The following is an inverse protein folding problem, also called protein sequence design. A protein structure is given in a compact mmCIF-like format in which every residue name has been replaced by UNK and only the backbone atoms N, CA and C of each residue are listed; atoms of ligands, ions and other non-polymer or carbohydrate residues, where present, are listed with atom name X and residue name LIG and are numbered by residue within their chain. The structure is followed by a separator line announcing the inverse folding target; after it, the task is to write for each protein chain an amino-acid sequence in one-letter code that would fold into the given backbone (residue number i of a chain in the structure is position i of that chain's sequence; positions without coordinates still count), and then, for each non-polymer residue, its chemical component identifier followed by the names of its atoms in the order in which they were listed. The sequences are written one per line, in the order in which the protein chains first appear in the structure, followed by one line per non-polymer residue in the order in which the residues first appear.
data_IF_210526015409
#
_entry.id   IF_210526015409
#
_cell.length_a   1.000
_cell.length_b   1.000
_cell.length_c   1.000
_cell.angle_alpha   90.00
_cell.angle_beta   90.00
_cell.angle_gamma   90.00
#
_symmetry.space_group_name_H-M   'P 1'
#
loop_
_entity.id
_entity.type
_entity.pdbx_description
1 polymer ?
#
# COMPACT_ATOMS: atom_id res chain seq x y z
N UNK A 1 3.38 8.88 -4.75
CA UNK A 1 1.71 9.22 -5.04
C UNK A 1 1.58 11.05 -5.10
N UNK A 2 1.04 11.46 -6.36
CA UNK A 2 0.81 12.92 -6.34
C UNK A 2 -0.49 13.15 -5.47
N UNK A 3 -0.58 14.26 -4.98
CA UNK A 3 -1.39 15.20 -3.66
C UNK A 3 -2.97 14.83 -4.22
N UNK A 4 -3.14 15.10 -5.97
CA UNK A 4 -4.12 14.66 -6.71
C UNK A 4 -4.75 13.34 -6.42
N UNK A 5 -4.21 12.23 -6.88
CA UNK A 5 -4.64 11.06 -6.43
C UNK A 5 -4.61 10.54 -5.02
N UNK A 6 -3.77 11.48 -3.98
CA UNK A 6 -4.74 10.79 -2.69
C UNK A 6 -6.20 11.38 -2.23
N UNK A 7 -6.24 12.96 -3.13
CA UNK A 7 -7.36 13.48 -2.72
C UNK A 7 -8.69 12.70 -3.08
N UNK A 8 -8.45 12.36 -4.64
CA UNK A 8 -9.06 11.37 -5.39
C UNK A 8 -9.64 10.37 -4.84
N UNK A 9 -8.76 9.87 -3.67
CA UNK A 9 -9.11 8.14 -3.54
C UNK A 9 -10.15 8.55 -1.93
N UNK A 10 -9.70 9.62 -1.54
CA UNK A 10 -10.55 9.84 -0.22
C UNK A 10 -12.07 10.20 -0.47
N UNK A 11 -12.05 10.66 -1.80
CA UNK A 11 -13.37 11.78 -2.64
C UNK A 11 -14.42 10.00 -2.40
N UNK A 12 -13.90 8.89 -3.34
CA UNK A 12 -14.27 7.91 -3.46
C UNK A 12 -14.93 6.97 -2.84
N UNK A 13 -13.36 7.42 -1.44
CA UNK A 13 -14.13 6.02 -0.21
C UNK A 13 -15.46 6.74 0.77
N UNK A 14 -15.53 8.39 0.82
CA UNK A 14 -16.90 9.03 1.40
C UNK A 14 -17.90 8.86 0.01
N UNK A 15 -17.78 8.80 -0.86
CA UNK A 15 -19.36 8.89 -2.09
C UNK A 15 -19.48 6.65 -2.39
N UNK A 16 -18.25 6.13 -2.44
CA UNK A 16 -18.79 5.08 -3.25
C UNK A 16 -18.14 4.18 -1.98
N UNK A 17 -16.98 4.19 -1.60
CA UNK A 17 -16.93 3.17 0.07
C UNK A 17 -15.46 2.23 -1.02
N UNK A 18 -14.99 1.37 -0.50
CA UNK A 18 -14.19 0.55 -0.57
C UNK A 18 -14.80 -0.83 -1.17
N UNK A 19 -15.76 -1.14 -1.42
CA UNK A 19 -16.92 -2.50 -1.65
C UNK A 19 -16.55 -3.49 -0.56
N UNK A 20 -15.83 -3.44 0.50
CA UNK A 20 -15.31 -4.37 0.96
C UNK A 20 -16.74 -4.36 2.72
N UNK A 21 -17.36 -5.63 2.56
CA UNK A 21 -18.49 -5.71 3.48
C UNK A 21 -18.00 -5.93 4.59
N UNK A 22 -16.71 -5.95 5.29
CA UNK A 22 -16.20 -6.20 6.88
C UNK A 22 -15.41 -5.00 6.60
N UNK A 23 -15.94 -3.71 6.12
CA UNK A 23 -14.74 -2.42 6.51
C UNK A 23 -15.08 -1.74 7.79
N UNK A 24 -14.41 -1.63 8.71
CA UNK A 24 -14.16 -1.40 9.87
C UNK A 24 -13.69 0.39 9.92
N UNK A 25 -13.08 0.71 8.33
CA UNK A 25 -12.82 2.22 8.69
C UNK A 25 -14.33 3.24 9.09
N UNK A 26 -14.18 3.69 9.65
CA UNK A 26 -15.18 5.01 9.84
C UNK A 26 -15.43 6.28 8.93
N UNK A 27 -14.48 6.29 7.70
CA UNK A 27 -14.52 7.13 6.64
C UNK A 27 -14.70 6.70 5.49
N UNK A 28 -14.84 5.27 5.60
CA UNK A 28 -15.65 4.42 4.27
C UNK A 28 -17.00 4.54 4.40
N UNK A 29 -17.61 5.25 3.21
CA UNK A 29 -18.98 4.59 2.98
C UNK A 29 -19.72 3.00 3.04
N UNK A 30 -18.86 2.16 2.52
CA UNK A 30 -18.86 0.86 2.85
C UNK A 30 -19.17 0.25 4.48
N UNK A 31 -18.65 1.04 4.99
CA UNK A 31 -18.30 0.52 6.54
C UNK A 31 -19.69 0.77 7.40
N UNK A 32 -20.14 -0.01 8.22
CA UNK A 32 -21.01 -0.33 9.49
C UNK A 32 -20.69 1.14 10.00
N UNK A 33 -19.36 1.38 10.42
CA UNK A 33 -19.17 2.30 11.20
C UNK A 33 -19.15 4.27 10.21
N UNK A 34 -19.43 3.90 9.15
CA UNK A 34 -19.31 5.43 8.47
C UNK A 34 -19.72 6.26 9.63
N UNK A 35 -18.76 7.44 9.72
CA UNK A 35 -18.99 8.70 10.88
C UNK A 35 -19.66 9.10 10.21
N UNK A 36 -20.44 9.87 8.91
CA UNK A 36 -21.07 10.21 8.21
C UNK A 36 -22.71 9.74 8.25
N UNK A 37 -24.19 11.00 8.62
CA UNK A 37 -24.70 10.28 8.06
C UNK A 37 -25.24 10.36 6.29
N UNK A 38 -25.05 8.81 5.99
CA UNK A 38 -25.46 9.25 4.47
C UNK A 38 -26.63 9.49 3.71
N UNK A 39 -27.48 9.87 4.37
CA UNK A 39 -28.40 11.18 3.70
C UNK A 39 -28.14 12.79 3.63
N UNK A 40 -27.41 13.11 4.32
CA UNK A 40 -26.73 14.06 5.11
C UNK A 40 -24.99 14.45 3.64
N UNK A 41 -24.57 13.70 3.84
CA UNK A 41 -22.94 13.40 2.23
C UNK A 41 -23.46 13.00 1.57
N UNK A 42 -24.58 13.91 0.81
CA UNK A 42 -24.61 13.75 -0.89
C UNK A 42 -24.55 15.13 -1.50
N UNK A 43 -23.54 16.19 -1.07
CA UNK A 43 -23.49 16.82 -1.68
C UNK A 43 -21.80 16.97 -1.96
N UNK A 44 -21.56 17.03 -2.92
CA UNK A 44 -20.17 16.41 -3.80
C UNK A 44 -18.83 17.58 -3.13
N UNK A 45 -19.67 19.19 -3.04
CA UNK A 45 -18.64 19.92 -2.78
C UNK A 45 -18.23 19.67 -1.25
N UNK A 46 -19.23 19.27 -0.68
CA UNK A 46 -18.82 18.90 0.72
C UNK A 46 -17.65 17.80 1.14
N UNK A 47 -17.94 16.78 -0.27
CA UNK A 47 -17.37 15.78 0.13
C UNK A 47 -15.53 15.91 -0.34
N UNK A 48 -15.94 16.29 -1.38
CA UNK A 48 -14.87 17.20 -1.82
C UNK A 48 -13.99 18.10 -0.84
N UNK A 49 -14.23 18.80 0.09
CA UNK A 49 -13.93 19.37 1.34
C UNK A 49 -13.54 18.48 1.96
N UNK A 50 -14.14 17.53 2.34
CA UNK A 50 -14.01 16.23 3.67
C UNK A 50 -12.73 15.85 3.55
N UNK A 51 -13.07 15.16 1.83
CA UNK A 51 -11.29 14.52 1.16
C UNK A 51 -9.87 14.85 1.55
N UNK A 52 -10.45 16.60 0.88
CA UNK A 52 -8.98 17.23 1.58
C UNK A 52 -8.74 17.28 3.11
N UNK A 53 -9.52 17.92 3.60
CA UNK A 53 -9.16 17.52 5.21
C UNK A 53 -8.67 16.67 5.57
N UNK A 54 -9.27 15.30 5.26
CA UNK A 54 -8.82 13.97 5.52
C UNK A 54 -7.70 13.27 5.30
N UNK A 55 -7.03 14.02 3.85
CA UNK A 55 -5.53 13.52 3.54
C UNK A 55 -4.83 14.59 4.15
N UNK A 56 -5.04 15.70 4.54
CA UNK A 56 -4.20 16.51 5.59
C UNK A 56 -3.65 16.01 6.72
N UNK A 57 -5.07 15.47 7.11
CA UNK A 57 -4.43 14.91 8.37
C UNK A 57 -4.02 13.20 8.64
N UNK A 58 -3.79 12.95 7.17
CA UNK A 58 -3.37 11.42 7.19
C UNK A 58 -4.22 10.59 7.61
N UNK A 59 -5.54 10.68 7.65
CA UNK A 59 -6.82 9.66 8.27
C UNK A 59 -6.18 8.03 7.70
N UNK A 60 -6.51 7.15 8.44
CA UNK A 60 -6.52 6.13 7.28
C UNK A 60 -7.73 5.86 6.23
N UNK A 61 -6.65 5.56 4.91
CA UNK A 61 -7.75 4.88 3.81
C UNK A 61 -7.53 3.89 3.13
N UNK A 62 -8.49 3.17 2.86
CA UNK A 62 -8.84 2.03 2.75
C UNK A 62 -8.01 1.44 1.51
N UNK A 63 -7.04 0.45 2.01
CA UNK A 63 -6.06 -0.04 0.39
C UNK A 63 -7.06 -1.14 -0.11
N UNK A 64 -7.97 -0.69 -1.35
CA UNK A 64 -7.78 -1.60 -2.46
C UNK A 64 -6.93 -2.75 -2.10
N UNK A 65 -7.10 -4.01 -1.82
CA UNK A 65 -6.41 -5.23 -2.01
C UNK A 65 -5.98 -5.46 -3.49
N UNK A 66 -6.90 -5.41 -4.40
CA UNK A 66 -6.58 -5.26 -5.65
C UNK A 66 -5.91 -4.51 -6.45
N UNK A 67 -5.20 -3.06 -5.55
CA UNK A 67 -4.92 -2.18 -5.95
C UNK A 67 -3.59 -2.38 -5.56
N UNK A 68 -3.26 -3.23 -4.38
CA UNK A 68 -2.12 -3.50 -3.85
C UNK A 68 -1.79 -4.54 -4.92
N UNK A 69 -2.20 -5.77 -5.02
CA UNK A 69 -2.40 -6.46 -6.21
C UNK A 69 -2.12 -6.72 -7.73
N UNK A 70 -2.51 -5.24 -8.14
CA UNK A 70 -2.54 -5.02 -9.49
C UNK A 70 -0.79 -4.14 -9.30
N UNK A 71 -0.37 -3.27 -8.03
CA UNK A 71 0.36 -2.59 -8.42
C UNK A 71 1.97 -3.61 -7.83
N UNK A 72 1.59 -4.58 -7.77
CA UNK A 72 2.89 -5.77 -6.99
C UNK A 72 2.76 -6.28 -8.67
N UNK A 73 1.97 -7.04 -8.97
CA UNK A 73 2.32 -7.61 -10.20
C UNK A 73 3.12 -6.71 -11.24
N UNK A 74 2.05 -5.85 -11.28
CA UNK A 74 2.97 -4.41 -12.29
C UNK A 74 3.87 -3.51 -11.92
N UNK A 75 4.95 -3.39 -10.77
CA UNK A 75 5.80 -2.75 -10.49
C UNK A 75 6.86 -4.38 -10.87
N UNK A 76 7.99 -3.58 -11.84
CA UNK A 76 9.00 -4.15 -11.80
C UNK A 76 9.80 -4.00 -10.33
N UNK A 77 10.03 -4.55 -9.34
CA UNK A 77 10.76 -4.48 -8.56
C UNK A 77 12.48 -3.92 -8.63
N UNK A 78 12.60 -2.68 -8.52
CA UNK A 78 14.24 -2.56 -8.43
C UNK A 78 14.55 -2.92 -7.46
N UNK A 79 15.35 -3.98 -7.12
CA UNK A 79 15.66 -3.94 -5.90
C UNK A 79 17.37 -3.92 -5.86
N UNK A 80 17.99 -3.28 -4.88
CA UNK A 80 19.37 -3.38 -4.94
C UNK A 80 20.00 -4.03 -3.98
N UNK A 81 21.36 -5.41 -4.53
CA UNK A 81 22.41 -5.89 -4.43
C UNK A 81 23.54 -5.18 -3.86
N UNK A 82 24.42 -5.90 -3.30
CA UNK A 82 25.79 -5.89 -2.97
C UNK A 82 26.64 -5.51 -4.50
N UNK A 83 26.10 -6.57 -5.52
CA UNK A 83 26.67 -6.69 -6.46
C UNK A 83 26.01 -5.82 -7.45
N UNK A 84 25.19 -5.36 -7.71
CA UNK A 84 24.45 -4.29 -8.37
C UNK A 84 24.92 -3.07 -8.31
N UNK A 85 24.75 -2.58 -6.99
CA UNK A 85 25.62 -1.28 -5.91
C UNK A 85 27.05 -1.18 -6.19
N UNK A 86 27.71 -2.11 -6.35
CA UNK A 86 29.14 -2.51 -6.85
C UNK A 86 29.74 -1.92 -8.08
N UNK A 87 28.69 -2.37 -8.83
CA UNK A 87 28.45 -1.95 -10.72
C UNK A 87 27.93 -0.59 -10.98
N UNK A 88 27.01 -0.57 -10.03
CA UNK A 88 26.66 0.90 -10.44
C UNK A 88 27.63 1.73 -9.93
N UNK A 89 28.33 1.66 -8.91
CA UNK A 89 29.18 2.67 -8.10
C UNK A 89 30.28 2.98 -9.27
N UNK A 90 30.92 1.97 -9.68
CA UNK A 90 31.95 1.66 -10.66
C UNK A 90 31.37 2.21 -11.70
N UNK A 91 30.96 2.28 -12.58
CA UNK A 91 30.11 2.74 -13.71
C UNK A 91 29.79 4.26 -13.05
N UNK A 92 29.69 5.10 -12.01
CA UNK A 92 29.60 6.45 -11.86
C UNK A 92 30.47 7.14 -11.53
N UNK A 93 31.84 6.45 -10.92
CA UNK A 93 33.19 6.37 -10.73
C UNK A 93 34.15 6.72 -12.55
N UNK A 94 33.67 5.67 -13.18
CA UNK A 94 34.25 5.85 -14.13
C UNK A 94 33.82 7.24 -15.11
N UNK A 95 32.51 7.36 -15.11
CA UNK A 95 32.13 8.68 -16.14
C UNK A 95 32.11 10.03 -15.22
N UNK A 96 32.53 9.83 -13.77
CA UNK A 96 32.51 10.88 -13.26
C UNK A 96 31.11 11.25 -12.94
N UNK A 97 30.11 10.65 -12.81
CA UNK A 97 28.93 11.49 -12.50
C UNK A 97 28.37 10.44 -11.91
N UNK A 98 27.59 11.03 -10.76
CA UNK A 98 26.51 10.36 -9.62
C UNK A 98 25.40 10.60 -9.61
N UNK A 99 24.46 11.42 -10.50
CA UNK A 99 23.16 11.14 -10.52
C UNK A 99 22.63 10.08 -10.92
N UNK A 100 23.11 9.34 -11.70
CA UNK A 100 22.63 7.59 -11.61
C UNK A 100 21.96 7.01 -10.11
N UNK A 101 23.66 6.84 -9.36
CA UNK A 101 23.46 6.45 -8.11
C UNK A 101 22.42 6.99 -7.16
N UNK A 102 22.55 8.68 -7.21
CA UNK A 102 21.36 9.22 -6.26
C UNK A 102 20.35 8.90 -6.96
N UNK A 103 19.73 8.89 -8.30
CA UNK A 103 18.61 8.19 -8.64
C UNK A 103 17.93 7.20 -8.58
N UNK A 104 18.91 6.00 -8.51
CA UNK A 104 18.78 4.67 -7.72
C UNK A 104 18.42 4.38 -6.49
N UNK A 105 18.88 5.20 -5.98
CA UNK A 105 19.01 5.30 -4.21
C UNK A 105 17.48 5.90 -4.06
N UNK A 106 17.25 7.08 -4.34
CA UNK A 106 15.72 7.49 -4.22
C UNK A 106 14.71 7.12 -5.02
N UNK A 107 14.76 6.03 -5.87
CA UNK A 107 13.54 5.45 -6.63
C UNK A 107 13.81 4.22 -5.07
N UNK A 108 14.59 3.48 -5.01
CA UNK A 108 14.23 2.23 -3.93
C UNK A 108 13.78 2.85 -2.83
N UNK A 109 14.57 3.90 -2.00
CA UNK A 109 14.27 4.10 -0.33
C UNK A 109 12.94 5.06 -0.76
N UNK A 110 12.47 5.71 -1.76
CA UNK A 110 11.30 6.07 -2.20
C UNK A 110 9.72 4.80 -2.04
N UNK A 111 10.46 3.80 -2.19
CA UNK A 111 9.24 2.81 -2.41
C UNK A 111 9.53 1.92 -1.25
N UNK A 112 8.36 1.54 -0.43
CA UNK A 112 9.04 0.46 0.45
C UNK A 112 8.67 -0.98 0.26
N UNK A 113 8.81 -0.95 -0.89
CA UNK A 113 8.52 -2.48 -1.59
C UNK A 113 9.96 -2.55 -2.02
N UNK A 114 10.61 -2.33 -2.70
CA UNK A 114 11.97 -1.77 -3.37
C UNK A 114 13.33 -2.18 -1.99
N UNK A 115 12.46 -1.21 -1.20
CA UNK A 115 13.46 -0.42 0.08
C UNK A 115 13.38 -2.63 0.69
N UNK A 116 12.18 -3.13 1.13
CA UNK A 116 12.02 -4.64 1.66
C UNK A 116 13.18 -5.94 0.95
N UNK A 117 12.51 -5.36 -0.40
CA UNK A 117 13.80 -6.30 -1.07
C UNK A 117 15.29 -6.18 -1.33
N UNK A 118 15.51 -5.01 -1.36
CA UNK A 118 17.09 -4.68 -0.95
C UNK A 118 17.99 -5.49 -0.22
N UNK A 119 18.81 -5.82 -0.51
CA UNK A 119 20.03 -5.94 0.74
C UNK A 119 19.30 -7.39 1.13
N UNK A 120 18.34 -8.07 0.79
CA UNK A 120 17.83 -9.00 1.89
C UNK A 120 19.34 -10.38 1.80
N UNK A 121 19.63 -10.85 3.63
CA UNK A 121 20.67 -11.90 3.30
C UNK A 121 20.00 -13.28 3.07
N UNK A 122 20.25 -14.26 2.21
CA UNK A 122 20.03 -14.75 1.32
C UNK A 122 18.63 -16.06 2.70
N UNK A 123 19.37 -15.85 4.31
CA UNK A 123 18.40 -16.66 4.93
C UNK A 123 17.21 -15.75 5.28
N UNK A 124 16.83 -14.65 4.80
CA UNK A 124 15.87 -14.19 5.45
C UNK A 124 14.64 -14.16 4.27
N UNK A 125 15.86 -14.25 2.31
CA UNK A 125 14.66 -14.44 1.45
C UNK A 125 14.55 -15.73 1.25
N UNK A 126 14.58 -16.46 2.01
CA UNK A 126 14.17 -17.97 2.23
C UNK A 126 12.58 -18.42 2.83
N UNK A 127 12.57 -17.09 4.15
CA UNK A 127 11.37 -17.48 4.93
C UNK A 127 10.59 -16.27 4.40
N UNK A 128 10.61 -14.90 3.66
CA UNK A 128 10.10 -14.40 2.77
C UNK A 128 8.99 -15.17 1.73
N UNK A 129 9.69 -15.43 1.16
CA UNK A 129 9.16 -16.81 0.05
C UNK A 129 8.13 -18.29 0.79
N UNK A 130 8.74 -18.52 1.71
CA UNK A 130 7.71 -19.19 2.83
C UNK A 130 6.04 -18.57 3.34
N UNK A 131 6.43 -17.81 3.39
CA UNK A 131 4.74 -16.59 3.97
C UNK A 131 4.57 -16.65 2.87
N UNK A 132 4.57 -16.45 1.65
CA UNK A 132 4.02 -16.24 0.04
C UNK A 132 2.92 -17.65 0.16
N UNK A 133 3.21 -18.87 0.29
CA UNK A 133 2.32 -19.78 0.50
C UNK A 133 1.06 -20.24 1.43
N UNK A 134 1.53 -19.19 2.68
CA UNK A 134 0.61 -19.83 4.28
C UNK A 134 -0.93 -19.09 3.69
N UNK A 135 -1.09 -18.31 3.12
CA UNK A 135 -2.25 -17.55 3.30
C UNK A 135 -3.49 -18.37 2.48
N UNK A 136 -3.26 -19.46 1.75
CA UNK A 136 -3.68 -20.19 1.36
C UNK A 136 -4.68 -21.42 2.05
N UNK A 137 -4.96 -21.21 3.12
CA UNK A 137 -5.86 -22.29 4.14
C UNK A 137 -5.94 -21.69 5.20
N UNK A 138 -6.97 -21.68 5.95
CA UNK A 138 -7.85 -21.66 7.43
C UNK A 138 -9.02 -21.14 6.95
N UNK A 139 -10.00 -22.10 6.39
CA UNK A 139 -11.42 -22.65 6.49
C UNK A 139 -11.46 -23.21 7.69
N UNK A 140 -11.70 -22.24 9.06
CA UNK A 140 -12.31 -23.41 10.30
C UNK A 140 -13.65 -22.54 10.84
N UNK A 141 -14.25 -23.62 10.62
CA UNK A 141 -15.76 -23.08 11.57
C UNK A 141 -15.54 -23.33 12.92
N UNK A 142 -16.53 -22.70 13.88
CA UNK A 142 -16.61 -22.85 15.44
C UNK A 142 -17.37 -24.29 15.30
N UNK A 143 -17.38 -24.86 16.10
CA UNK A 143 -17.41 -26.00 16.43
C UNK A 143 -18.09 -25.31 17.52
N UNK A 144 -19.45 -25.24 17.46
CA UNK A 144 -20.00 -25.24 19.16
C UNK A 144 -20.16 -26.35 20.25
N UNK A 145 -19.03 -26.13 21.58
CA UNK A 145 -19.80 -26.94 22.59
C UNK A 145 -20.42 -26.55 23.49
N UNK A 146 -21.44 -27.58 23.80
CA UNK A 146 -22.21 -27.89 24.80
C UNK A 146 -21.66 -27.99 26.34
N UNK A 147 -22.24 -27.29 26.97
CA UNK A 147 -21.66 -27.95 28.19
C UNK A 147 -23.23 -27.59 29.30
N UNK A 148 -23.18 -28.44 30.06
CA UNK A 148 -24.08 -28.84 30.81
C UNK A 148 -25.05 -27.70 31.56
#
# INVERSE_FOLDING_TARGET
MSAGKIIHRYFHQLIHGCGNNQCSNIYCQSSSLFKYDKTILNDRNEVAAEAIRLSLEHVPLCVDENIIKEYEEKMEINKLTENNLQELINHCKKIDNWNLLNKSIEDIFSNRLNLLNSFLKEDFSNNISINKEFSSTASATPKSFFIH
#
